data_IF_869980231940
#
_entry.id   IF_869980231940
#
_cell.length_a   1.000
_cell.length_b   1.000
_cell.length_c   1.000
_cell.angle_alpha   90.00
_cell.angle_beta   90.00
_cell.angle_gamma   90.00
#
_symmetry.space_group_name_H-M   'P 1'
#
loop_
_entity.id
_entity.type
_entity.pdbx_description
1 polymer ?
#
# COMPACT_ATOMS: atom_id res chain seq x y z
N UNK A 1 42.29 33.72 15.65
CA UNK A 1 42.03 32.85 16.13
C UNK A 1 40.40 33.15 16.06
N UNK A 2 39.96 31.63 15.09
CA UNK A 2 38.36 31.64 15.34
C UNK A 2 37.84 30.51 15.60
N UNK A 3 38.64 29.74 16.66
CA UNK A 3 39.09 28.26 16.90
C UNK A 3 37.94 27.99 18.27
N UNK A 4 37.29 28.60 18.59
CA UNK A 4 36.89 28.70 20.11
C UNK A 4 34.99 29.27 19.91
N UNK A 5 34.57 29.25 19.13
CA UNK A 5 32.73 29.47 18.87
C UNK A 5 32.65 28.08 19.06
N UNK A 6 32.56 27.41 20.62
CA UNK A 6 31.94 25.96 20.49
C UNK A 6 30.62 26.59 20.69
N UNK A 7 29.59 26.25 19.70
CA UNK A 7 28.24 26.77 19.83
C UNK A 7 27.92 24.89 19.86
N UNK A 8 27.61 24.65 20.69
CA UNK A 8 26.69 23.82 21.64
C UNK A 8 25.40 24.30 21.37
N UNK A 9 24.13 24.14 20.36
CA UNK A 9 23.28 24.21 20.48
C UNK A 9 22.52 22.87 21.55
N UNK A 10 22.14 23.35 22.62
CA UNK A 10 21.20 22.07 22.90
C UNK A 10 19.95 22.39 22.04
N UNK A 11 19.65 20.99 21.78
CA UNK A 11 18.22 20.61 20.96
C UNK A 11 17.56 21.12 21.30
N UNK A 12 17.15 21.52 22.95
CA UNK A 12 16.19 22.38 23.51
C UNK A 12 15.46 23.66 23.20
N UNK A 13 16.86 24.37 23.22
CA UNK A 13 16.58 25.73 22.91
C UNK A 13 16.29 26.01 21.38
N UNK A 14 16.80 25.20 20.07
CA UNK A 14 16.04 25.14 19.29
C UNK A 14 14.66 25.51 18.78
N UNK A 15 14.16 24.48 19.74
CA UNK A 15 12.85 24.37 20.30
C UNK A 15 11.83 25.84 20.58
N UNK A 16 12.67 26.53 20.99
CA UNK A 16 12.49 27.48 21.40
C UNK A 16 12.17 28.47 20.61
N UNK A 17 12.90 29.18 19.57
CA UNK A 17 12.83 30.07 19.14
C UNK A 17 11.81 29.51 17.58
N UNK A 18 11.76 30.68 16.98
CA UNK A 18 10.79 30.58 15.72
C UNK A 18 11.11 29.91 14.28
N UNK A 19 12.67 29.99 14.61
CA UNK A 19 13.12 29.29 13.05
C UNK A 19 12.95 27.72 13.60
N UNK A 20 13.58 27.20 14.84
CA UNK A 20 13.21 25.74 15.33
C UNK A 20 11.95 25.18 15.48
N UNK A 21 10.62 25.94 15.49
CA UNK A 21 9.59 25.78 15.49
C UNK A 21 8.77 25.55 14.41
N UNK A 22 9.70 26.18 12.71
CA UNK A 22 9.36 26.19 11.60
C UNK A 22 10.32 25.28 11.04
N UNK A 23 10.86 25.01 11.52
CA UNK A 23 12.22 23.84 11.19
C UNK A 23 11.04 22.10 11.83
N UNK A 24 10.67 22.39 12.71
CA UNK A 24 9.67 21.31 13.15
C UNK A 24 8.92 20.95 12.71
N UNK A 25 7.43 21.75 12.61
CA UNK A 25 6.89 22.19 11.73
C UNK A 25 7.16 22.05 9.71
N UNK A 26 8.25 21.71 9.58
CA UNK A 26 8.70 21.69 8.56
C UNK A 26 8.72 20.16 8.13
N UNK A 27 9.47 19.49 9.03
CA UNK A 27 9.99 17.85 9.31
C UNK A 27 8.74 17.36 9.12
N UNK A 28 8.21 17.87 10.15
CA UNK A 28 6.33 17.46 10.44
C UNK A 28 5.35 16.71 8.83
N UNK A 29 5.43 18.12 8.34
CA UNK A 29 4.72 18.41 7.05
C UNK A 29 5.84 16.87 5.98
N UNK A 30 7.09 17.20 5.94
CA UNK A 30 7.89 16.50 4.66
C UNK A 30 7.56 15.00 5.33
N UNK A 31 7.47 14.53 6.82
CA UNK A 31 7.26 13.08 6.77
C UNK A 31 6.13 12.77 6.51
N UNK A 32 4.89 13.30 6.74
CA UNK A 32 3.50 13.00 6.27
C UNK A 32 3.25 12.93 4.90
N UNK A 33 4.08 14.07 4.09
CA UNK A 33 4.03 14.03 2.55
C UNK A 33 4.33 12.83 2.06
N UNK A 34 5.42 12.03 2.70
CA UNK A 34 6.47 11.27 2.77
C UNK A 34 5.59 10.00 2.44
N UNK A 35 5.12 9.50 3.83
CA UNK A 35 4.11 8.76 4.39
C UNK A 35 2.79 8.55 3.35
N UNK A 36 2.18 9.57 2.77
CA UNK A 36 1.12 9.72 1.79
C UNK A 36 1.26 9.57 0.90
N UNK A 37 2.54 9.75 0.18
CA UNK A 37 2.88 9.36 -1.38
C UNK A 37 3.46 8.13 -1.25
N UNK A 38 4.19 7.47 -0.22
CA UNK A 38 4.66 6.13 0.15
C UNK A 38 3.29 5.13 0.47
N UNK A 39 2.24 5.65 1.15
CA UNK A 39 1.32 4.22 0.76
C UNK A 39 0.15 4.48 -0.27
N UNK A 40 0.52 5.31 -1.46
CA UNK A 40 0.21 4.96 -2.60
C UNK A 40 1.00 4.19 -3.54
N UNK A 41 2.29 3.94 -3.19
CA UNK A 41 2.96 2.96 -4.23
C UNK A 41 2.28 1.84 -3.99
N UNK A 42 1.97 0.89 -4.42
CA UNK A 42 1.25 -0.62 -3.93
C UNK A 42 2.46 -1.40 -3.66
N UNK A 43 2.04 -2.01 -2.70
CA UNK A 43 3.32 -3.08 -2.17
C UNK A 43 3.19 -4.23 -3.45
N UNK A 44 3.95 -4.71 -4.23
CA UNK A 44 3.73 -5.66 -5.28
C UNK A 44 4.65 -6.81 -5.23
N UNK A 45 4.83 -8.09 -5.04
CA UNK A 45 5.78 -9.22 -5.06
C UNK A 45 4.87 -10.43 -5.92
N UNK A 46 5.67 -11.49 -6.06
CA UNK A 46 5.60 -12.51 -6.60
C UNK A 46 5.08 -14.14 -5.72
N UNK A 47 4.13 -14.45 -6.55
CA UNK A 47 4.26 -15.87 -5.67
C UNK A 47 5.37 -16.65 -6.54
N UNK A 48 6.15 -17.29 -4.99
CA UNK A 48 7.53 -18.00 -5.76
C UNK A 48 7.13 -19.90 -5.23
N UNK A 49 6.73 -19.94 -4.69
CA UNK A 49 5.92 -21.47 -4.50
C UNK A 49 4.84 -21.80 -4.13
N UNK A 50 3.70 -23.23 -4.88
CA UNK A 50 2.24 -23.11 -4.44
C UNK A 50 2.27 -24.54 -4.21
N UNK A 51 1.94 -25.71 -3.02
CA UNK A 51 1.77 -26.20 -2.63
C UNK A 51 -0.02 -26.56 -2.28
N UNK A 52 -0.14 -27.16 -3.54
CA UNK A 52 -2.00 -27.03 -3.38
C UNK A 52 -2.37 -28.44 -2.77
N UNK A 53 -1.67 -29.22 -2.17
CA UNK A 53 -2.23 -30.46 -1.61
C UNK A 53 -2.78 -29.95 -0.28
N UNK A 54 -1.25 -29.08 0.21
CA UNK A 54 -1.09 -28.36 1.55
C UNK A 54 -2.43 -26.96 1.87
N UNK A 55 -2.59 -26.30 0.43
CA UNK A 55 -2.80 -24.91 0.69
C UNK A 55 -1.94 -24.02 0.79
N UNK A 56 -0.50 -24.07 0.96
CA UNK A 56 0.52 -23.42 1.24
C UNK A 56 1.37 -22.51 -0.43
N UNK A 57 1.02 -21.29 0.26
CA UNK A 57 2.00 -20.51 -1.00
C UNK A 57 2.99 -19.95 -0.23
N UNK A 58 3.98 -19.20 -1.17
CA UNK A 58 5.28 -18.61 -0.34
C UNK A 58 5.52 -17.64 -1.52
N UNK A 59 5.72 -16.19 -0.94
CA UNK A 59 5.58 -15.28 -1.94
C UNK A 59 7.45 -14.27 -1.57
N UNK A 60 7.63 -13.52 -2.37
CA UNK A 60 9.03 -12.62 -2.37
C UNK A 60 9.13 -11.74 -1.63
N UNK A 61 7.90 -11.15 -0.49
CA UNK A 61 7.79 -10.45 -0.12
C UNK A 61 7.57 -10.71 1.82
N UNK A 62 8.90 -10.60 2.35
CA UNK A 62 8.90 -10.64 3.73
C UNK A 62 9.09 -9.56 4.63
N UNK A 63 9.65 -9.37 5.84
CA UNK A 63 9.76 -8.39 7.11
C UNK A 63 10.32 -6.77 6.55
N UNK A 64 11.42 -7.32 5.30
CA UNK A 64 11.95 -5.94 4.67
C UNK A 64 10.93 -5.31 4.36
N UNK A 65 10.00 -5.63 3.27
CA UNK A 65 9.01 -5.29 2.38
C UNK A 65 7.54 -4.37 3.66
N UNK A 66 7.89 -4.96 5.33
CA UNK A 66 6.75 -4.60 5.70
C UNK A 66 5.60 -5.19 5.66
N UNK A 67 5.37 -6.97 5.70
CA UNK A 67 5.03 -7.58 5.77
C UNK A 67 4.41 -8.18 6.90
N UNK A 68 3.57 -8.29 7.67
CA UNK A 68 3.20 -8.96 9.02
C UNK A 68 2.34 -10.22 8.27
N UNK A 69 2.75 -10.71 10.00
CA UNK A 69 0.97 -11.89 10.14
C UNK A 69 0.40 -11.55 9.96
N UNK A 70 -0.89 -12.59 9.18
CA UNK A 70 -2.11 -12.41 9.42
C UNK A 70 -2.47 -11.12 8.13
N UNK A 71 -1.47 -10.26 7.37
CA UNK A 71 -1.39 -9.89 6.38
C UNK A 71 -2.32 -10.87 4.91
N UNK A 72 -3.11 -9.60 4.38
CA UNK A 72 -4.39 -10.42 3.46
C UNK A 72 -3.72 -10.29 1.84
N UNK A 73 -2.96 -10.59 1.06
CA UNK A 73 -2.81 -10.90 -0.55
C UNK A 73 -3.46 -11.23 -1.29
N UNK A 74 -4.21 -10.70 -2.41
CA UNK A 74 -4.90 -10.75 -3.53
C UNK A 74 -3.81 -11.18 -4.49
N UNK A 75 -4.26 -12.56 -5.06
CA UNK A 75 -3.40 -12.96 -6.27
C UNK A 75 -4.30 -12.58 -7.75
N UNK A 76 -3.63 -12.34 -8.53
CA UNK A 76 -3.51 -12.11 -9.89
C UNK A 76 -2.66 -13.29 -10.79
N UNK A 77 -3.18 -13.12 -11.81
CA UNK A 77 -2.63 -13.59 -13.02
C UNK A 77 -2.53 -12.32 -14.46
N UNK A 78 -1.19 -12.28 -14.77
CA UNK A 78 -0.54 -11.41 -15.37
C UNK A 78 -0.35 -11.79 -16.85
N UNK A 79 -1.01 -11.03 -17.82
CA UNK A 79 -0.70 -11.27 -19.09
C UNK A 79 -0.12 -10.10 -19.81
N UNK A 80 0.90 -10.66 -20.23
CA UNK A 80 1.70 -8.86 -20.86
C UNK A 80 1.35 -9.06 -21.88
N UNK A 81 1.16 -7.68 -22.23
CA UNK A 81 1.06 -7.15 -23.48
C UNK A 81 -0.95 -6.90 -24.37
N UNK A 82 -1.63 -6.89 -23.78
CA UNK A 82 -2.62 -6.52 -24.89
C UNK A 82 -2.58 -6.19 -25.94
N UNK A 83 -2.72 -5.79 -26.85
CA UNK A 83 -2.79 -5.28 -27.76
C UNK A 83 -3.92 -5.27 -28.97
N UNK A 84 -4.51 -3.68 -29.11
CA UNK A 84 -5.27 -3.90 -30.09
C UNK A 84 -5.13 -4.52 -31.24
N UNK A 85 -6.48 -4.97 -31.67
CA UNK A 85 -6.38 -6.33 -33.33
C UNK A 85 -6.07 -5.01 -33.94
N UNK A 86 -6.86 -4.11 -33.83
CA UNK A 86 -6.84 -3.25 -35.16
C UNK A 86 -5.85 -1.98 -35.42
N UNK A 87 -5.38 -1.32 -33.80
CA UNK A 87 -5.02 -0.21 -34.02
C UNK A 87 -3.73 -0.31 -33.55
N UNK A 88 -3.08 -2.02 -33.50
CA UNK A 88 -1.80 -2.47 -32.91
C UNK A 88 -1.17 -1.35 -31.38
N UNK A 89 -2.06 -0.63 -30.57
CA UNK A 89 -2.20 0.20 -29.91
C UNK A 89 -1.83 -0.94 -28.56
N UNK A 90 -0.40 -0.63 -27.38
CA UNK A 90 -0.15 -1.65 -26.70
C UNK A 90 -1.40 -1.05 -25.44
N UNK A 91 -2.34 -1.65 -24.84
CA UNK A 91 -3.36 -1.81 -24.18
C UNK A 91 -2.67 -1.77 -22.42
N UNK A 92 -1.70 -2.32 -22.32
CA UNK A 92 -0.94 -2.85 -21.39
C UNK A 92 -0.84 -4.34 -20.88
N UNK A 93 -1.04 -4.57 -18.95
CA UNK A 93 -1.25 -5.91 -18.97
C UNK A 93 -2.26 -6.23 -18.43
N UNK A 94 -3.23 -7.46 -19.12
CA UNK A 94 -4.66 -7.82 -18.20
C UNK A 94 -4.15 -8.84 -16.90
N UNK A 95 -4.73 -8.22 -16.04
CA UNK A 95 -4.28 -8.54 -14.76
C UNK A 95 -6.35 -9.04 -14.25
N UNK A 96 -5.91 -11.02 -14.34
CA UNK A 96 -7.30 -11.58 -13.76
C UNK A 96 -7.34 -12.17 -12.29
N UNK A 97 -7.78 -11.79 -11.44
CA UNK A 97 -8.14 -12.59 -10.13
C UNK A 97 -7.98 -13.76 -9.73
N UNK A 98 -7.35 -14.33 -8.93
CA UNK A 98 -6.96 -15.93 -8.54
C UNK A 98 -7.38 -16.32 -7.58
N UNK A 99 -7.46 -15.20 -6.79
CA UNK A 99 -7.75 -15.64 -5.47
C UNK A 99 -7.19 -14.62 -4.01
N UNK A 100 -7.35 -15.25 -3.37
CA UNK A 100 -6.83 -14.76 -1.74
C UNK A 100 -5.79 -15.81 -1.01
N UNK A 101 -4.85 -14.78 -0.50
CA UNK A 101 -3.82 -15.72 0.62
C UNK A 101 -3.45 -14.82 1.80
N UNK A 102 -3.37 -15.32 2.94
CA UNK A 102 -3.42 -14.93 4.05
C UNK A 102 -1.85 -15.61 4.62
N UNK A 103 -1.34 -14.58 5.42
CA UNK A 103 0.48 -14.79 5.59
C UNK A 103 0.70 -15.31 7.03
N UNK A 104 0.63 -16.86 7.36
CA UNK A 104 0.65 -17.60 8.58
C UNK A 104 2.38 -17.12 9.07
N UNK A 105 3.47 -17.01 8.28
CA UNK A 105 4.68 -16.85 8.64
C UNK A 105 5.67 -15.97 8.13
N UNK A 106 6.22 -15.02 8.15
CA UNK A 106 7.10 -13.92 7.66
C UNK A 106 8.34 -13.87 8.28
N UNK A 107 9.20 -14.66 7.34
CA UNK A 107 10.91 -14.26 7.12
C UNK A 107 11.52 -13.06 6.70
N UNK A 108 12.55 -12.93 6.66
CA UNK A 108 13.27 -11.71 6.48
C UNK A 108 13.13 -11.25 5.35
N UNK A 109 12.71 -11.94 4.04
CA UNK A 109 12.60 -11.53 2.55
C UNK A 109 11.68 -12.36 1.58
N UNK A 110 11.26 -12.99 2.51
CA UNK A 110 10.10 -14.32 2.22
C UNK A 110 8.93 -14.27 2.66
N UNK A 111 7.84 -14.95 2.64
CA UNK A 111 6.80 -14.97 3.44
C UNK A 111 5.98 -16.58 3.12
N UNK A 112 5.50 -17.03 4.39
CA UNK A 112 4.42 -18.17 3.97
C UNK A 112 3.57 -17.60 4.47
N UNK A 113 2.52 -18.52 3.25
CA UNK A 113 0.91 -17.77 3.33
C UNK A 113 -0.09 -18.98 2.79
N UNK A 114 -1.08 -19.05 3.56
CA UNK A 114 -2.39 -20.11 3.40
C UNK A 114 -3.81 -19.44 2.39
N UNK A 115 -3.68 -20.52 1.66
CA UNK A 115 -4.53 -19.66 0.48
C UNK A 115 -5.74 -20.31 1.20
N UNK A 116 -6.49 -18.75 1.21
CA UNK A 116 -8.19 -18.93 1.70
C UNK A 116 -8.92 -19.70 1.13
N UNK A 117 -8.58 -18.71 -0.68
CA UNK A 117 -10.13 -18.97 -1.59
C UNK A 117 -9.22 -18.37 -2.87
N UNK A 118 -9.39 -19.58 -3.85
CA UNK A 118 -9.04 -19.26 -5.00
C UNK A 118 -8.43 -20.69 -6.04
N UNK A 119 -8.02 -20.67 -7.07
CA UNK A 119 -7.64 -21.87 -7.87
C UNK A 119 -6.49 -21.26 -8.89
N UNK A 120 -5.93 -22.34 -9.18
CA UNK A 120 -4.70 -22.55 -10.82
C UNK A 120 -3.66 -21.29 -10.16
N UNK A 121 -3.47 -21.12 -8.64
CA UNK A 121 -2.13 -19.97 -8.82
C UNK A 121 -0.71 -20.95 -9.19
N UNK A 122 -0.25 -20.34 -9.81
CA UNK A 122 1.26 -20.67 -10.07
C UNK A 122 2.31 -19.81 -9.87
N UNK A 123 3.52 -20.66 -10.14
CA UNK A 123 4.13 -19.59 -9.80
C UNK A 123 4.79 -18.31 -10.57
N UNK A 124 5.25 -16.79 -10.30
CA UNK A 124 4.74 -15.50 -10.91
C UNK A 124 3.68 -15.32 -11.17
N UNK A 125 2.54 -15.39 -10.47
CA UNK A 125 1.23 -14.80 -9.81
C UNK A 125 1.71 -13.69 -9.71
N UNK A 126 1.56 -12.73 -9.45
CA UNK A 126 1.49 -11.23 -9.18
C UNK A 126 0.58 -11.05 -7.79
N UNK A 127 1.25 -10.90 -5.99
CA UNK A 127 0.63 -10.67 -5.18
C UNK A 127 0.66 -9.40 -4.75
N UNK A 128 -0.84 -8.92 -4.23
CA UNK A 128 -0.97 -7.23 -4.00
C UNK A 128 -1.51 -7.23 -2.82
N UNK A 129 -0.93 -6.27 -1.46
CA UNK A 129 -1.74 -6.80 -0.32
C UNK A 129 -3.36 -6.13 -0.71
N UNK A 130 -3.90 -6.58 0.35
CA UNK A 130 -5.25 -6.40 0.41
C UNK A 130 -5.39 -4.73 1.25
N UNK A 131 -5.49 -3.43 0.63
CA UNK A 131 -5.25 -2.42 1.53
C UNK A 131 -6.01 -2.81 2.76
N UNK A 132 -5.86 -2.71 3.62
CA UNK A 132 -6.62 -2.87 5.06
C UNK A 132 -7.18 -1.00 5.02
N UNK A 133 -7.90 -0.18 4.69
CA UNK A 133 -8.64 0.51 5.05
C UNK A 133 -7.90 1.35 6.60
N UNK A 134 -6.80 1.88 6.47
CA UNK A 134 -6.43 2.72 7.31
C UNK A 134 -7.18 3.13 8.45
N UNK A 135 -8.12 2.41 8.90
CA UNK A 135 -9.28 2.76 9.97
C UNK A 135 -8.45 3.97 11.18
N UNK A 136 -7.77 5.25 10.81
CA UNK A 136 -7.79 6.34 11.40
C UNK A 136 -8.09 7.39 10.15
N UNK A 137 -8.81 7.44 9.48
CA UNK A 137 -9.33 8.78 8.85
C UNK A 137 -9.52 9.75 10.34
N UNK A 138 -8.95 10.82 10.81
CA UNK A 138 -9.03 11.71 11.75
C UNK A 138 -10.87 12.01 11.39
N UNK A 139 -11.58 12.10 12.48
CA UNK A 139 -12.78 12.76 12.55
C UNK A 139 -13.56 13.65 11.59
N UNK A 140 -12.52 14.44 11.02
CA UNK A 140 -13.04 15.40 9.89
C UNK A 140 -12.79 14.63 8.59
N UNK A 141 -12.19 13.95 8.13
CA UNK A 141 -11.81 13.25 6.97
C UNK A 141 -12.97 12.59 6.68
N UNK A 142 -13.68 12.07 8.20
CA UNK A 142 -14.54 10.85 7.57
C UNK A 142 -15.90 11.72 7.39
N UNK A 143 -16.02 12.39 7.99
CA UNK A 143 -17.32 13.56 7.49
C UNK A 143 -17.41 14.25 6.07
N UNK A 144 -16.53 14.13 5.33
CA UNK A 144 -15.80 14.85 4.34
C UNK A 144 -16.52 13.49 3.41
N UNK A 145 -15.76 12.36 3.74
CA UNK A 145 -16.06 11.52 2.68
C UNK A 145 -17.68 10.56 2.82
N UNK A 146 -18.49 10.66 3.81
CA UNK A 146 -19.74 10.84 4.20
C UNK A 146 -20.28 11.60 3.29
N UNK A 147 -19.98 12.89 3.53
CA UNK A 147 -20.57 13.93 2.24
C UNK A 147 -20.49 13.78 0.90
N UNK A 148 -19.56 12.99 0.62
CA UNK A 148 -19.44 12.47 -1.06
C UNK A 148 -20.23 11.48 -1.42
N UNK A 149 -20.35 10.52 -0.65
CA UNK A 149 -21.27 9.56 -0.91
C UNK A 149 -22.40 9.80 -0.84
N UNK A 150 -23.11 10.72 0.17
CA UNK A 150 -24.39 10.99 -0.25
C UNK A 150 -25.13 12.06 -1.57
N UNK A 151 -24.16 12.73 -1.99
CA UNK A 151 -24.10 13.39 -2.59
C UNK A 151 -24.55 12.65 -3.79
N UNK A 152 -23.54 11.27 -4.17
CA UNK A 152 -24.00 10.82 -5.08
C UNK A 152 -25.47 9.74 -5.49
N UNK A 153 -25.93 9.49 -4.73
CA UNK A 153 -27.03 9.20 -4.08
C UNK A 153 -28.22 9.95 -4.47
N UNK A 154 -28.30 11.18 -4.34
CA UNK A 154 -29.42 12.19 -4.27
C UNK A 154 -29.82 12.76 -5.99
N UNK A 155 -28.62 12.59 -6.93
CA UNK A 155 -29.09 12.48 -8.06
C UNK A 155 -29.54 11.63 -8.91
N UNK A 156 -29.86 10.39 -8.29
CA UNK A 156 -30.87 9.32 -9.00
C UNK A 156 -32.30 9.22 -8.73
N UNK A 157 -32.87 9.74 -7.35
CA UNK A 157 -34.19 9.62 -7.39
C UNK A 157 -35.12 10.77 -8.03
N UNK A 158 -34.48 11.56 -8.96
CA UNK A 158 -35.66 12.45 -9.31
C UNK A 158 -35.77 12.15 -11.05
N UNK A 159 -35.69 11.25 -11.65
CA UNK A 159 -35.90 10.64 -13.21
C UNK A 159 -37.22 9.12 -12.77
N UNK A 160 -38.52 10.00 -12.60
CA UNK A 160 -39.60 8.90 -12.25
C UNK A 160 -40.68 9.78 -13.04
N UNK A 161 -40.97 9.80 -14.79
CA UNK A 161 -42.07 9.90 -14.98
C UNK A 161 -42.51 10.95 -15.02
#
# INVERSE_FOLDING_TARGET
>A
DLTSLNISYEFDDLKAHSAGKALLKLNDKVVTFIHKTLNRVPLEGDLIFVDHNNSIAIINLGKANGVNVRDVFTVFSVEPKFNDPVDKIDLGDMYTRKGIIKISEVQGRFSKAEIIVGLNFVPGDLVVPKIRKLEKLSPNEQSQQQDINWGAYKGLSSLSY
#
